data_IF_295625764018
#
_entry.id   IF_295625764018
#
_cell.length_a   1.000
_cell.length_b   1.000
_cell.length_c   1.000
_cell.angle_alpha   90.00
_cell.angle_beta   90.00
_cell.angle_gamma   90.00
#
_symmetry.space_group_name_H-M   'P 1'
#
loop_
_entity.id
_entity.type
_entity.pdbx_description
1 polymer ?
#
# COMPACT_ATOMS: atom_id res chain seq x y z
N UNK A 1 28.03 -3.28 -1.43
CA UNK A 1 26.65 -2.70 -1.76
C UNK A 1 26.35 -1.58 -0.43
N UNK A 2 25.88 -0.75 -0.06
CA UNK A 2 25.57 0.42 1.27
C UNK A 2 24.47 -0.26 1.45
N UNK A 3 24.51 -0.65 2.96
CA UNK A 3 23.28 -1.21 3.70
C UNK A 3 22.17 0.00 4.05
N UNK A 4 22.36 1.01 3.49
CA UNK A 4 21.45 1.99 3.90
C UNK A 4 20.06 2.50 2.99
N UNK A 5 19.29 1.50 2.41
CA UNK A 5 18.62 1.55 1.77
C UNK A 5 17.07 0.71 2.24
N UNK A 6 17.00 0.90 3.68
CA UNK A 6 16.26 0.27 4.46
C UNK A 6 14.65 1.08 4.03
N UNK A 7 13.70 0.60 3.37
CA UNK A 7 12.36 0.89 3.05
C UNK A 7 11.64 0.84 4.51
N UNK A 8 11.26 1.78 4.78
CA UNK A 8 10.13 1.95 5.80
C UNK A 8 9.08 2.76 5.80
N UNK A 9 7.78 2.25 6.39
CA UNK A 9 7.00 3.28 6.73
C UNK A 9 6.82 3.07 7.94
N UNK A 10 6.27 4.63 8.42
CA UNK A 10 6.47 5.20 9.57
C UNK A 10 4.93 6.42 9.72
N UNK A 11 4.45 6.80 10.93
CA UNK A 11 3.29 7.71 10.86
C UNK A 11 1.85 6.71 10.28
N UNK A 12 1.83 5.64 10.48
CA UNK A 12 0.54 5.10 9.92
C UNK A 12 -0.40 5.60 10.78
N UNK A 13 -1.66 6.46 9.34
CA UNK A 13 -2.71 6.48 9.69
C UNK A 13 -3.60 5.93 8.65
N UNK A 14 -4.89 4.93 9.40
CA UNK A 14 -5.54 4.47 8.71
C UNK A 14 -6.86 4.57 9.11
N UNK A 15 -7.90 5.03 7.44
CA UNK A 15 -9.24 5.54 8.02
C UNK A 15 -9.80 4.33 6.90
N UNK A 16 -11.33 4.43 7.16
CA UNK A 16 -12.43 3.58 6.14
C UNK A 16 -12.29 3.84 4.59
N UNK A 17 -11.57 4.70 4.24
CA UNK A 17 -11.38 5.26 3.60
C UNK A 17 -9.85 5.26 2.27
N UNK A 18 -8.79 5.58 3.41
CA UNK A 18 -7.76 6.04 2.62
C UNK A 18 -6.38 5.13 3.91
N UNK A 19 -5.37 4.86 3.55
CA UNK A 19 -4.20 5.05 4.63
C UNK A 19 -2.97 5.87 4.07
N UNK A 20 -2.39 6.32 4.98
CA UNK A 20 -1.74 7.72 4.75
C UNK A 20 -0.21 7.04 5.42
N UNK A 21 0.67 6.56 5.19
CA UNK A 21 2.37 6.80 5.62
C UNK A 21 3.20 7.86 5.26
N UNK A 22 4.14 7.38 5.95
CA UNK A 22 5.40 7.75 6.16
C UNK A 22 6.30 7.13 5.44
N UNK A 23 7.25 7.31 3.87
CA UNK A 23 8.05 6.69 3.35
C UNK A 23 9.29 7.17 3.08
N UNK A 24 10.36 6.29 3.91
CA UNK A 24 11.67 6.70 3.60
C UNK A 24 12.30 6.12 2.89
N UNK A 25 13.61 6.58 1.94
CA UNK A 25 14.64 6.09 1.67
C UNK A 25 15.51 7.58 1.15
N UNK A 26 16.72 6.83 1.57
CA UNK A 26 17.86 7.36 1.07
C UNK A 26 18.16 8.26 2.49
N UNK A 27 17.93 8.12 3.27
CA UNK A 27 17.60 9.52 4.49
C UNK A 27 16.64 10.24 4.67
N UNK A 28 15.82 10.56 3.40
CA UNK A 28 14.72 11.59 3.24
C UNK A 28 13.44 10.52 3.23
N UNK A 29 12.38 11.08 3.72
CA UNK A 29 10.93 10.83 3.81
C UNK A 29 10.19 11.52 2.82
N UNK A 30 8.86 10.58 2.69
CA UNK A 30 8.20 11.15 1.90
C UNK A 30 6.79 10.73 2.52
N UNK A 31 5.57 11.57 2.19
CA UNK A 31 3.77 10.83 2.76
C UNK A 31 3.82 10.66 1.58
N UNK A 32 2.95 9.32 1.43
CA UNK A 32 2.19 8.45 0.71
C UNK A 32 0.76 8.59 0.89
N UNK A 33 0.19 8.65 0.18
CA UNK A 33 -1.64 8.27 0.07
C UNK A 33 -2.39 7.68 -0.11
N UNK A 34 -2.59 6.50 -0.33
CA UNK A 34 -3.54 5.90 -1.19
C UNK A 34 -4.99 5.00 -0.43
N UNK A 35 -5.68 4.56 -1.21
CA UNK A 35 -6.88 4.28 -1.15
C UNK A 35 -6.50 2.57 -0.49
N UNK A 36 -5.68 2.24 -0.91
CA UNK A 36 -5.51 0.74 -0.22
C UNK A 36 -5.85 0.78 1.33
N UNK A 37 -6.79 -0.46 1.96
CA UNK A 37 -6.13 -0.49 3.09
C UNK A 37 -5.84 -1.29 3.86
N UNK A 38 -5.03 -1.63 4.58
CA UNK A 38 -4.42 -2.01 5.94
C UNK A 38 -2.80 -2.35 5.78
N UNK A 39 -2.11 -2.52 6.85
CA UNK A 39 -1.04 -2.69 7.10
C UNK A 39 -0.12 -3.87 6.09
N UNK A 40 -1.17 -4.55 5.32
CA UNK A 40 -0.69 -5.78 4.51
C UNK A 40 -0.21 -5.09 3.03
N UNK A 41 -0.92 -4.13 2.88
CA UNK A 41 -0.77 -3.14 1.57
C UNK A 41 -0.05 -2.20 1.59
N UNK A 42 0.28 -1.78 2.86
CA UNK A 42 1.75 -0.83 3.23
C UNK A 42 2.93 -1.65 2.56
N UNK A 43 3.25 -3.26 3.39
CA UNK A 43 4.09 -3.99 3.05
C UNK A 43 4.22 -4.25 1.31
N UNK A 44 3.00 -4.69 0.72
CA UNK A 44 3.25 -4.57 -0.50
C UNK A 44 3.47 -3.73 -1.47
N UNK A 45 3.54 -2.08 -1.03
CA UNK A 45 3.87 -1.25 -1.71
C UNK A 45 5.30 -0.73 -1.26
N UNK A 46 5.53 -1.43 -0.03
CA UNK A 46 7.33 -0.71 0.04
C UNK A 46 7.72 -1.94 -0.65
N UNK A 47 7.83 -3.16 -0.85
CA UNK A 47 8.08 -3.98 -1.91
C UNK A 47 8.46 -3.52 -3.31
N UNK A 48 6.90 -3.38 -3.76
CA UNK A 48 6.77 -2.59 -5.29
C UNK A 48 7.74 -1.19 -5.16
N UNK A 49 7.76 -0.42 -4.22
CA UNK A 49 8.83 0.78 -4.45
C UNK A 49 10.16 0.59 -4.42
N UNK A 50 10.68 -0.24 -3.36
CA UNK A 50 11.84 -0.78 -3.41
C UNK A 50 12.40 -1.34 -5.02
N UNK A 51 11.39 -2.21 -5.33
CA UNK A 51 12.02 -2.78 -7.01
C UNK A 51 11.90 -1.68 -7.84
N UNK A 52 10.76 -0.96 -8.05
CA UNK A 52 10.55 -0.03 -8.60
C UNK A 52 12.07 1.02 -8.87
N UNK A 53 12.20 1.84 -7.56
CA UNK A 53 13.36 2.88 -7.52
C UNK A 53 14.84 2.19 -7.87
N UNK A 54 14.85 0.92 -7.76
CA UNK A 54 16.01 0.27 -7.55
C UNK A 54 16.39 0.01 -9.10
N UNK A 55 15.20 -0.38 -9.64
CA UNK A 55 15.50 -0.36 -11.91
C UNK A 55 15.74 1.45 -12.13
N UNK A 56 15.32 2.20 -11.09
CA UNK A 56 15.65 3.80 -11.82
C UNK A 56 14.20 4.68 -12.35
N UNK A 57 13.34 4.31 -11.51
CA UNK A 57 12.16 4.75 -11.68
C UNK A 57 12.24 6.09 -10.75
N UNK A 58 11.88 7.29 -11.19
CA UNK A 58 11.73 8.54 -10.56
C UNK A 58 10.70 8.59 -9.05
N UNK A 59 11.57 8.80 -7.95
CA UNK A 59 10.70 8.65 -6.55
C UNK A 59 9.29 9.28 -6.53
N UNK A 60 9.53 10.28 -7.44
CA UNK A 60 7.77 11.32 -8.03
C UNK A 60 6.93 10.10 -8.28
N UNK A 61 7.38 9.83 -9.53
CA UNK A 61 6.72 9.42 -10.31
C UNK A 61 6.46 7.76 -9.59
N UNK A 62 6.99 7.15 -8.70
CA UNK A 62 7.02 5.97 -8.04
C UNK A 62 5.46 6.76 -7.07
N UNK A 63 5.73 7.85 -6.45
CA UNK A 63 5.15 7.73 -5.54
C UNK A 63 3.15 8.38 -5.89
N UNK A 64 3.76 8.67 -7.14
CA UNK A 64 2.06 9.27 -7.68
C UNK A 64 1.69 7.90 -8.57
N UNK A 65 2.18 6.69 -8.55
CA UNK A 65 1.64 5.79 -9.21
C UNK A 65 1.32 4.75 -8.30
N UNK A 66 1.43 4.85 -6.91
CA UNK A 66 0.98 4.16 -5.50
C UNK A 66 -0.19 5.17 -5.30
N UNK A 67 -0.03 6.52 -4.93
CA UNK A 67 -1.45 7.33 -4.73
C UNK A 67 -3.05 7.04 -5.87
N UNK A 68 -2.25 6.69 -7.10
CA UNK A 68 -3.63 6.71 -8.25
C UNK A 68 -3.94 5.12 -8.39
N UNK A 69 -3.45 4.08 -7.28
CA UNK A 69 -3.59 2.86 -7.86
C UNK A 69 -4.69 2.40 -6.80
N UNK A 70 -6.00 2.10 -7.44
CA UNK A 70 -6.91 1.80 -6.66
C UNK A 70 -7.53 0.20 -6.06
N UNK A 71 -5.92 -0.17 -6.51
CA UNK A 71 -6.40 -1.99 -6.14
C UNK A 71 -6.68 -2.90 -7.01
N UNK A 72 -6.66 -3.60 -6.67
CA UNK A 72 -6.43 -5.06 -7.81
C UNK A 72 -8.40 -5.53 -7.86
N UNK A 73 -8.83 -6.14 -8.40
CA UNK A 73 -10.08 -6.25 -8.63
C UNK A 73 -10.21 -7.89 -7.68
N UNK A 74 -10.90 -8.30 -6.94
CA UNK A 74 -11.17 -9.14 -6.52
C UNK A 74 -10.41 -9.28 -5.20
N UNK A 75 -9.47 -8.10 -4.94
CA UNK A 75 -8.26 -8.00 -3.09
C UNK A 75 -8.99 -6.93 -2.63
N UNK A 76 -9.56 -7.36 -1.70
CA UNK A 76 -9.77 -6.03 -0.75
C UNK A 76 -10.89 -4.90 -1.34
N UNK A 77 -11.58 -5.78 -2.29
CA UNK A 77 -12.64 -4.81 -3.39
C UNK A 77 -13.45 -3.96 -2.37
N UNK A 78 -13.62 -3.15 -1.94
CA UNK A 78 -14.75 -2.20 -1.80
C UNK A 78 -15.95 -1.98 -2.88
N UNK A 79 -17.00 -2.70 -2.74
CA UNK A 79 -18.00 -2.58 -3.91
C UNK A 79 -19.14 -2.20 -2.61
N UNK A 80 -20.04 -0.75 -2.88
CA UNK A 80 -21.31 -0.36 -2.47
C UNK A 80 -22.62 -0.44 -3.15
N UNK A 81 -23.30 -0.85 -3.12
CA UNK A 81 -24.59 -1.11 -4.01
C UNK A 81 -25.78 -1.05 -2.23
N UNK A 82 -26.82 -0.02 -3.09
CA UNK A 82 -28.17 0.55 -1.76
C UNK A 82 -27.74 1.05 -0.67
N UNK A 83 -26.31 1.61 -0.17
CA UNK A 83 -25.87 2.16 1.42
C UNK A 83 -25.53 1.28 1.95
N UNK A 84 -25.12 -0.40 1.26
CA UNK A 84 -24.21 -1.20 1.95
C UNK A 84 -22.90 -1.51 1.72
N UNK A 85 -21.84 -1.49 1.98
CA UNK A 85 -20.49 -1.71 1.62
C UNK A 85 -19.96 -2.87 1.81
N UNK A 86 -19.72 -3.85 0.93
CA UNK A 86 -19.20 -5.15 1.25
C UNK A 86 -17.55 -4.94 0.62
N UNK A 87 -16.85 -5.77 1.29
CA UNK A 87 -15.59 -6.29 0.81
C UNK A 87 -15.43 -7.54 0.36
N UNK A 88 -15.19 -7.67 -1.23
CA UNK A 88 -14.86 -9.21 -2.10
C UNK A 88 -13.53 -9.06 -1.89
N UNK A 89 -12.94 -10.29 -1.08
CA UNK A 89 -11.81 -10.88 -0.86
C UNK A 89 -11.01 -12.11 -1.65
N UNK A 90 -10.53 -12.92 -1.98
CA UNK A 90 -10.35 -13.85 -2.95
C UNK A 90 -9.46 -14.72 -1.69
N UNK A 91 -9.64 -14.60 -0.67
CA UNK A 91 -8.88 -15.37 0.62
C UNK A 91 -9.20 -16.62 0.74
N UNK A 92 -8.98 -17.52 0.11
CA UNK A 92 -8.99 -18.98 0.35
C UNK A 92 -7.88 -19.58 1.01
N UNK A 93 -6.78 -19.07 1.43
CA UNK A 93 -5.74 -19.61 2.20
C UNK A 93 -6.08 -18.78 3.84
N UNK A 94 -5.97 -19.78 4.83
CA UNK A 94 -6.25 -19.55 6.36
C UNK A 94 -5.37 -18.31 6.89
N UNK A 95 -4.16 -17.91 6.16
CA UNK A 95 -3.38 -16.82 6.18
C UNK A 95 -4.23 -15.37 6.29
N UNK A 96 -4.67 -15.41 4.63
CA UNK A 96 -5.24 -14.59 3.70
C UNK A 96 -6.55 -14.20 4.17
N UNK A 97 -7.05 -14.58 4.86
CA UNK A 97 -8.20 -14.38 6.12
C UNK A 97 -7.90 -13.91 7.52
N UNK A 98 -7.31 -14.04 8.04
CA UNK A 98 -6.82 -13.35 9.29
C UNK A 98 -6.37 -12.17 8.97
N UNK A 99 -5.38 -11.93 8.00
CA UNK A 99 -5.10 -10.34 7.41
C UNK A 99 -6.18 -9.52 7.24
N UNK A 100 -7.36 -10.42 6.72
CA UNK A 100 -8.34 -9.18 6.17
C UNK A 100 -9.44 -8.96 7.20
N UNK A 101 -9.69 -9.29 8.27
CA UNK A 101 -10.67 -9.51 9.53
C UNK A 101 -10.45 -8.60 10.69
#
# INVERSE_FOLDING_TARGET
MNFSSILKADNIQESASQTIFDFSYLGKSYTITTSLPGKFNIQNILAALGVALEIGVPIEKAITSVEKFTGVEGRMQKITQNNISAYVDFAHTPDALEKTL
#
